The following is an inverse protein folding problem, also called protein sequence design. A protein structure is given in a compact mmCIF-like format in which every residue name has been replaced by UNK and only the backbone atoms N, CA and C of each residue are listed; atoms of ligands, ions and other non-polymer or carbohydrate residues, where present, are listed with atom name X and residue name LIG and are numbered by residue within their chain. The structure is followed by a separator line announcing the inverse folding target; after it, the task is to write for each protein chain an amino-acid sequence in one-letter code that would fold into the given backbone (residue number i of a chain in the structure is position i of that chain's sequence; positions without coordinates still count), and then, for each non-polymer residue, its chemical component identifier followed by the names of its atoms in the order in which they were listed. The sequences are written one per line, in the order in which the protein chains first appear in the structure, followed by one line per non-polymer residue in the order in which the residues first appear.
data_IF_461613278886
#
_entry.id   IF_461613278886
#
_cell.length_a   1.000
_cell.length_b   1.000
_cell.length_c   1.000
_cell.angle_alpha   90.00
_cell.angle_beta   90.00
_cell.angle_gamma   90.00
#
_symmetry.space_group_name_H-M   'P 1'
#
loop_
_entity.id
_entity.type
_entity.pdbx_description
1 polymer ?
#
# COMPACT_ATOMS: atom_id res chain seq x y z
N UNK A 1 -5.07 9.68 -37.11
CA UNK A 1 -6.00 9.45 -35.99
C UNK A 1 -4.99 9.22 -34.24
N UNK A 2 -5.21 9.82 -33.28
CA UNK A 2 -4.21 9.88 -31.79
C UNK A 2 -4.72 8.40 -31.26
N UNK A 3 -4.26 7.64 -31.20
CA UNK A 3 -4.71 6.63 -30.44
C UNK A 3 -4.23 6.99 -28.64
N UNK A 4 -5.30 7.37 -28.20
CA UNK A 4 -5.19 7.84 -26.90
C UNK A 4 -4.95 6.04 -25.83
N UNK A 5 -3.43 6.22 -25.78
CA UNK A 5 -3.02 5.15 -24.77
C UNK A 5 -3.91 5.74 -23.19
N UNK A 6 -4.06 4.92 -22.41
CA UNK A 6 -4.94 4.56 -21.49
C UNK A 6 -3.82 5.21 -20.39
N UNK A 7 -3.60 6.60 -19.58
CA UNK A 7 -2.77 6.61 -19.01
C UNK A 7 -2.75 5.96 -17.96
N UNK A 8 -1.98 5.31 -17.86
CA UNK A 8 -1.61 3.71 -16.99
C UNK A 8 -0.70 4.22 -15.77
N UNK A 9 -1.59 5.25 -15.28
CA UNK A 9 -0.95 5.20 -13.48
C UNK A 9 -1.59 5.05 -13.02
N UNK A 10 -0.64 4.78 -11.80
CA UNK A 10 -0.71 3.60 -10.99
C UNK A 10 -1.58 4.22 -9.87
N UNK A 11 -3.46 3.50 -9.70
CA UNK A 11 -4.28 4.45 -8.41
C UNK A 11 -3.75 4.49 -7.57
N UNK A 12 -3.60 5.43 -7.03
CA UNK A 12 -3.87 5.69 -5.25
C UNK A 12 -3.76 4.50 -4.72
N UNK A 13 -3.55 4.27 -3.89
CA UNK A 13 -3.30 2.88 -2.96
C UNK A 13 -5.16 2.82 -1.83
N UNK A 14 -5.08 4.57 -1.40
CA UNK A 14 -6.26 5.13 -0.94
C UNK A 14 -7.56 4.47 -1.48
N UNK A 15 -7.31 4.96 -3.06
CA UNK A 15 -8.39 4.57 -3.99
C UNK A 15 -8.59 3.24 -4.24
N UNK A 16 -7.87 2.39 -4.50
CA UNK A 16 -7.99 0.98 -4.45
C UNK A 16 -8.59 0.38 -2.84
N UNK A 17 -8.34 0.83 -2.03
CA UNK A 17 -8.74 0.29 -0.89
C UNK A 17 -10.35 0.30 -0.39
N UNK A 18 -10.35 2.08 -1.13
CA UNK A 18 -11.97 2.00 -0.85
C UNK A 18 -12.93 1.54 -2.25
N UNK A 19 -12.07 1.30 -3.37
CA UNK A 19 -12.99 0.98 -4.36
C UNK A 19 -13.17 -0.46 -4.13
N UNK A 20 -12.54 -1.36 -3.17
CA UNK A 20 -12.93 -2.42 -2.92
C UNK A 20 -13.33 -2.71 -1.65
N UNK A 21 -13.58 -1.89 -0.58
CA UNK A 21 -14.74 -1.55 0.36
C UNK A 21 -16.03 -1.40 -0.41
N UNK A 22 -16.31 -0.44 -1.52
CA UNK A 22 -17.67 0.06 -1.80
C UNK A 22 -17.73 -1.75 -2.71
N UNK A 23 -17.38 -2.19 -3.13
CA UNK A 23 -17.23 -3.53 -4.07
C UNK A 23 -17.84 -4.65 -2.90
N UNK A 24 -17.14 -4.70 -2.21
CA UNK A 24 -17.27 -5.53 -1.22
C UNK A 24 -19.10 -5.46 -0.17
N UNK A 25 -19.40 -4.15 0.36
CA UNK A 25 -20.38 -3.53 0.83
C UNK A 25 -21.97 -3.95 -0.53
N UNK A 26 -21.56 -3.60 -1.73
CA UNK A 26 -22.21 -3.84 -2.71
C UNK A 26 -22.38 -5.29 -3.05
N UNK A 27 -21.78 -6.61 -2.84
CA UNK A 27 -21.76 -7.97 -2.72
C UNK A 27 -22.60 -8.29 -1.46
N UNK A 28 -22.22 -7.91 -0.54
CA UNK A 28 -23.44 -7.82 0.46
C UNK A 28 -24.80 -7.26 0.65
N UNK A 29 -25.36 -6.59 0.08
CA UNK A 29 -26.66 -5.61 -0.38
C UNK A 29 -27.08 -6.88 -1.19
N UNK A 30 -26.44 -7.12 -2.54
CA UNK A 30 -26.67 -7.93 -3.11
C UNK A 30 -26.93 -9.33 -3.04
N UNK A 31 -26.34 -10.09 -1.80
CA UNK A 31 -26.30 -11.41 -1.60
C UNK A 31 -27.43 -11.41 -0.63
N UNK A 32 -27.56 -10.22 0.37
CA UNK A 32 -29.50 -10.05 1.26
C UNK A 32 -30.39 -9.97 0.08
N UNK A 33 -30.38 -9.17 -0.82
CA UNK A 33 -31.54 -9.26 -1.90
C UNK A 33 -31.46 -10.62 -2.86
N UNK A 34 -30.35 -11.56 -2.92
CA UNK A 34 -30.44 -12.73 -4.11
C UNK A 34 -31.07 -14.20 -2.60
N UNK A 35 -30.93 -13.42 -1.48
CA UNK A 35 -31.64 -14.72 -0.62
C UNK A 35 -32.97 -15.05 -0.43
N UNK A 36 -33.42 -15.08 -1.41
CA UNK A 36 -35.14 -15.78 -1.55
C UNK A 36 -34.94 -15.92 -2.64
N UNK A 37 -34.11 -15.54 -3.54
CA UNK A 37 -34.22 -16.77 -4.57
C UNK A 37 -33.08 -18.09 -4.67
N UNK A 38 -31.94 -17.73 -4.14
CA UNK A 38 -31.30 -18.93 -3.73
C UNK A 38 -30.48 -18.42 -2.67
N UNK A 39 -30.43 -19.48 -1.69
CA UNK A 39 -29.75 -19.55 -0.05
C UNK A 39 -28.19 -19.67 -0.07
N UNK A 40 -27.96 -20.14 -1.14
CA UNK A 40 -26.07 -20.69 -1.12
C UNK A 40 -25.58 -19.49 -2.06
N UNK A 41 -25.98 -19.27 -3.24
CA UNK A 41 -25.50 -17.71 -3.74
C UNK A 41 -25.62 -16.73 -2.80
N UNK A 42 -26.79 -16.37 -1.83
CA UNK A 42 -26.62 -15.55 -1.34
C UNK A 42 -25.65 -15.48 -0.02
N UNK A 43 -25.15 -16.79 0.51
CA UNK A 43 -24.76 -17.02 1.52
C UNK A 43 -23.10 -16.77 1.01
N UNK A 44 -22.62 -16.78 -0.31
CA UNK A 44 -21.31 -16.91 -0.69
C UNK A 44 -20.76 -15.24 -1.33
N UNK A 45 -22.19 -14.28 -1.68
CA UNK A 45 -22.33 -13.21 -1.82
C UNK A 45 -22.02 -12.47 -0.41
N UNK A 46 -22.46 -13.17 0.35
CA UNK A 46 -22.23 -11.99 1.25
C UNK A 46 -20.68 -12.35 2.64
N UNK A 47 -20.93 -13.69 1.99
CA UNK A 47 -18.88 -13.79 2.50
C UNK A 47 -17.76 -13.07 1.89
N UNK A 48 -18.30 -13.29 0.59
CA UNK A 48 -17.42 -12.46 -0.34
C UNK A 48 -17.11 -10.80 -0.18
N UNK A 49 -18.69 -10.26 0.04
CA UNK A 49 -18.57 -8.92 0.41
C UNK A 49 -17.63 -9.22 1.74
N UNK A 50 -17.82 -9.15 2.85
CA UNK A 50 -17.26 -9.39 4.13
C UNK A 50 -15.48 -9.48 3.99
N UNK A 51 -15.22 -10.51 3.25
CA UNK A 51 -13.50 -10.76 2.72
C UNK A 51 -12.94 -9.50 1.80
N UNK A 52 -13.36 -9.39 1.07
CA UNK A 52 -12.46 -8.16 0.41
C UNK A 52 -12.78 -6.90 1.19
N UNK A 53 -13.52 -6.00 2.15
CA UNK A 53 -13.08 -5.31 2.78
C UNK A 53 -11.96 -5.59 4.24
N UNK A 54 -11.80 -6.35 4.84
CA UNK A 54 -11.63 -7.07 5.34
C UNK A 54 -9.97 -7.39 4.68
N UNK A 55 -9.54 -7.78 3.74
CA UNK A 55 -8.20 -8.10 3.39
C UNK A 55 -8.00 -6.91 3.06
N UNK A 56 -8.45 -5.91 2.39
CA UNK A 56 -8.04 -4.41 1.70
C UNK A 56 -7.51 -3.42 2.78
N UNK A 57 -8.36 -3.46 4.09
CA UNK A 57 -8.19 -2.49 5.34
C UNK A 57 -7.19 -3.58 5.77
N UNK A 58 -6.44 -4.47 6.26
CA UNK A 58 -5.60 -5.46 6.66
C UNK A 58 -3.57 -5.01 6.03
N UNK A 59 -4.57 -5.27 4.40
CA UNK A 59 -3.04 -4.58 2.93
C UNK A 59 -3.23 -3.17 3.09
N UNK A 60 -3.89 -2.41 3.40
CA UNK A 60 -3.52 -0.78 3.90
C UNK A 60 -2.62 -0.50 5.00
N UNK A 61 -2.57 -1.77 6.45
CA UNK A 61 -2.67 -1.07 7.54
C UNK A 61 -0.70 -1.85 7.27
N UNK A 62 -1.07 -3.05 6.82
CA UNK A 62 0.70 -3.39 6.16
C UNK A 62 1.22 -2.02 5.42
N UNK A 63 0.77 -1.92 4.82
CA UNK A 63 1.42 -1.57 3.29
C UNK A 63 1.84 0.44 4.26
N UNK A 64 0.95 0.54 4.88
CA UNK A 64 1.26 1.63 6.08
C UNK A 64 2.14 1.98 6.64
N UNK A 65 2.67 0.82 7.35
CA UNK A 65 3.55 0.42 8.52
C UNK A 65 4.71 -0.33 7.56
N UNK A 66 4.82 -0.64 6.37
CA UNK A 66 6.04 -0.70 5.93
C UNK A 66 6.69 0.24 5.28
N UNK A 67 5.64 1.37 4.46
CA UNK A 67 6.19 2.62 4.13
C UNK A 67 6.66 3.48 5.04
N UNK A 68 5.92 3.34 6.35
CA UNK A 68 6.58 4.31 7.61
C UNK A 68 8.10 3.86 7.83
N UNK A 69 8.52 2.43 8.02
CA UNK A 69 9.48 1.53 8.34
C UNK A 69 10.65 2.49 7.00
N UNK A 70 10.42 2.45 6.16
CA UNK A 70 11.02 2.70 5.05
C UNK A 70 11.85 4.42 5.44
N UNK A 71 10.84 5.04 5.28
CA UNK A 71 11.22 6.73 5.50
C UNK A 71 12.10 7.17 7.02
N UNK A 72 11.94 6.20 8.08
CA UNK A 72 12.57 6.08 9.03
C UNK A 72 14.25 5.60 9.10
N UNK A 73 14.10 4.41 7.66
CA UNK A 73 15.30 3.80 7.91
C UNK A 73 16.40 4.51 6.68
N UNK A 74 15.72 5.43 5.47
CA UNK A 74 16.30 6.58 4.45
C UNK A 74 17.28 7.99 5.76
N UNK A 75 16.23 8.25 7.01
CA UNK A 75 17.02 9.32 7.61
C UNK A 75 18.30 8.69 8.36
N UNK A 76 18.08 7.43 9.09
CA UNK A 76 19.28 7.35 10.14
C UNK A 76 20.17 6.55 9.50
N UNK A 77 20.20 5.96 7.84
CA UNK A 77 21.37 5.46 7.10
C UNK A 77 21.97 7.05 6.40
N UNK A 78 21.58 7.76 6.21
CA UNK A 78 22.05 9.38 5.30
C UNK A 78 22.57 10.00 6.69
N UNK A 79 22.43 9.60 7.70
CA UNK A 79 23.15 10.48 9.45
C UNK A 79 24.24 9.98 9.45
N UNK A 80 24.47 8.16 9.39
CA UNK A 80 25.48 7.26 9.43
C UNK A 80 26.39 7.15 7.79
N UNK A 81 26.04 8.06 7.11
CA UNK A 81 26.54 7.99 5.76
C UNK A 81 27.27 8.87 5.61
N UNK A 82 27.26 9.87 6.51
CA UNK A 82 27.53 11.53 6.57
C UNK A 82 28.32 11.38 7.49
N UNK A 83 27.86 10.82 9.00
CA UNK A 83 29.24 10.62 10.06
C UNK A 83 30.42 10.03 9.36
N UNK A 84 29.88 8.88 8.48
CA UNK A 84 31.37 8.36 8.26
C UNK A 84 31.66 8.71 6.91
N UNK A 85 31.57 9.32 6.09
CA UNK A 85 31.98 10.12 4.86
C UNK A 85 33.29 11.07 5.83
N UNK A 86 32.30 12.52 6.43
CA UNK A 86 32.94 13.11 7.27
C UNK A 86 34.22 12.55 8.22
N UNK A 87 34.03 11.70 8.61
CA UNK A 87 35.32 11.04 9.26
C UNK A 87 36.70 10.52 8.38
N UNK A 88 36.04 10.06 6.69
CA UNK A 88 37.04 9.31 5.94
C UNK A 88 37.77 11.09 5.82
N UNK A 89 37.12 12.07 5.57
CA UNK A 89 38.07 13.56 5.11
C UNK A 89 38.24 14.16 6.13
N UNK A 90 38.12 13.63 7.30
CA UNK A 90 39.12 14.49 7.93
C UNK A 90 40.32 13.64 8.27
N UNK A 91 40.49 12.26 8.32
CA UNK A 91 41.67 11.47 8.11
C UNK A 91 42.54 11.82 7.01
N UNK A 92 41.88 11.90 5.73
CA UNK A 92 42.86 12.55 4.52
C UNK A 92 43.69 13.49 4.92
N UNK A 93 42.66 14.50 5.57
CA UNK A 93 43.36 15.73 5.54
C UNK A 93 44.53 15.49 6.72
N UNK A 94 44.50 14.62 7.41
CA UNK A 94 45.30 15.07 8.47
C UNK A 94 46.84 13.97 8.00
N UNK A 95 46.78 13.11 6.99
CA UNK A 95 47.86 12.90 6.25
C UNK A 95 48.26 13.30 5.49
N UNK A 96 48.17 14.59 4.84
CA UNK A 96 48.46 15.62 3.79
C UNK A 96 49.45 16.51 4.40
N UNK A 97 49.39 16.02 5.76
CA UNK A 97 49.90 17.34 6.41
C UNK A 97 52.02 17.15 7.26
N UNK A 98 52.26 15.95 6.88
CA UNK A 98 53.61 15.50 7.23
C UNK A 98 54.75 14.35 6.53
#
# INVERSE_FOLDING_TARGET
MASTEPSGQPMPIRTTVISMVVIGIGAIVFGFFARPYDAEVSTFLIAMGILLPVSAVFFYILYKKSVKNEDEFEEESMELYQKSLGSIFMISAFSSSN
#
